data_IF_794544210194
#
_entry.id   IF_794544210194
#
_cell.length_a   1.000
_cell.length_b   1.000
_cell.length_c   1.000
_cell.angle_alpha   90.00
_cell.angle_beta   90.00
_cell.angle_gamma   90.00
#
_symmetry.space_group_name_H-M   'P 1'
#
loop_
_entity.id
_entity.type
_entity.pdbx_description
1 polymer ?
#
# COMPACT_ATOMS: atom_id res chain seq x y z
N UNK A 1 4.64 11.30 -0.31
CA UNK A 1 3.91 9.86 -0.11
C UNK A 1 4.73 8.86 0.26
N UNK A 2 5.84 8.60 0.24
CA UNK A 2 6.69 7.39 1.16
C UNK A 2 6.99 8.22 2.83
N UNK A 3 7.16 9.32 2.60
CA UNK A 3 7.40 9.89 4.12
C UNK A 3 6.24 9.98 5.11
N UNK A 4 4.98 9.54 4.60
CA UNK A 4 3.99 9.48 4.91
C UNK A 4 3.66 8.37 5.65
N UNK A 5 3.89 7.46 4.70
CA UNK A 5 4.13 5.72 4.54
C UNK A 5 4.69 5.17 5.86
N UNK A 6 6.14 6.04 5.80
CA UNK A 6 7.07 5.97 7.50
C UNK A 6 6.52 6.42 8.41
N UNK A 7 5.63 7.96 8.70
CA UNK A 7 4.96 7.97 9.95
C UNK A 7 3.98 7.14 9.94
N UNK A 8 3.31 6.41 9.22
CA UNK A 8 2.16 5.16 9.43
C UNK A 8 2.65 4.12 10.29
N UNK A 9 3.73 3.61 9.85
CA UNK A 9 5.24 2.56 10.04
C UNK A 9 5.35 2.48 11.43
N UNK A 10 5.58 4.09 11.80
CA UNK A 10 5.91 4.01 13.33
C UNK A 10 5.03 4.16 14.32
N UNK A 11 3.63 4.46 13.50
CA UNK A 11 2.59 4.70 14.82
C UNK A 11 1.15 4.04 14.27
N UNK A 12 1.28 2.45 13.71
CA UNK A 12 0.30 2.17 12.65
C UNK A 12 -1.27 2.55 13.13
N UNK A 13 -1.22 2.55 15.11
CA UNK A 13 -2.43 2.47 15.34
C UNK A 13 -2.93 4.26 16.14
N UNK A 14 -2.07 4.97 15.68
CA UNK A 14 -2.50 6.47 15.43
C UNK A 14 -2.94 6.48 13.99
N UNK A 15 -2.79 6.05 12.87
CA UNK A 15 -2.96 6.77 11.90
C UNK A 15 -3.95 5.88 11.07
N UNK A 16 -4.53 4.23 11.64
CA UNK A 16 -4.95 3.06 11.03
C UNK A 16 -5.77 2.56 12.44
N UNK A 17 -6.47 2.96 13.13
CA UNK A 17 -7.41 2.52 13.99
C UNK A 17 -8.18 0.92 13.51
N UNK A 18 -7.50 -0.26 14.90
CA UNK A 18 -8.16 -1.42 13.83
C UNK A 18 -7.44 -1.99 12.37
N UNK A 19 -6.12 -1.59 12.20
CA UNK A 19 -5.17 -1.88 10.97
C UNK A 19 -5.75 -1.82 9.80
N UNK A 20 -6.80 -1.33 9.02
CA UNK A 20 -7.49 -1.75 7.96
C UNK A 20 -7.07 -1.16 7.22
N UNK A 21 -6.10 -2.12 5.47
CA UNK A 21 -5.81 -1.47 4.81
C UNK A 21 -6.71 -0.85 3.77
N UNK A 22 -7.36 -1.01 3.47
CA UNK A 22 -8.53 -0.47 2.67
C UNK A 22 -8.72 1.08 3.10
N UNK A 23 -8.87 1.14 4.35
CA UNK A 23 -8.31 2.95 4.98
C UNK A 23 -7.28 3.46 4.36
N UNK A 24 -6.64 2.71 4.56
CA UNK A 24 -4.73 3.08 4.18
C UNK A 24 -4.80 3.28 2.19
N UNK A 25 -5.10 2.65 2.14
CA UNK A 25 -5.67 2.56 0.30
C UNK A 25 -6.26 3.70 0.30
N UNK A 26 -7.18 4.04 0.83
CA UNK A 26 -8.55 5.20 0.71
C UNK A 26 -7.86 6.48 0.84
N UNK A 27 -6.65 6.62 2.15
CA UNK A 27 -6.18 7.47 2.30
C UNK A 27 -5.19 7.85 0.89
N UNK A 28 -4.49 7.28 0.65
CA UNK A 28 -3.41 7.45 -0.42
C UNK A 28 -4.12 8.15 -1.39
N UNK A 29 -5.27 7.07 -1.66
CA UNK A 29 -5.89 7.70 -3.46
C UNK A 29 -6.37 9.04 -2.78
N UNK A 30 -6.91 9.33 -1.36
CA UNK A 30 -7.05 10.85 -1.53
C UNK A 30 -6.23 11.79 -1.73
N UNK A 31 -5.09 11.66 -0.89
CA UNK A 31 -3.70 12.21 -1.50
C UNK A 31 -3.60 12.38 -2.71
N UNK A 32 -3.58 11.17 -3.76
CA UNK A 32 -3.27 11.83 -5.21
C UNK A 32 -4.13 12.62 -6.14
N UNK A 33 -5.29 12.22 -5.40
CA UNK A 33 -6.63 13.15 -5.92
C UNK A 33 -6.67 15.15 -5.53
N UNK A 34 -6.05 14.60 -4.34
CA UNK A 34 -5.89 16.30 -4.04
C UNK A 34 -4.81 16.61 -4.73
N UNK A 35 -3.72 16.04 -4.87
CA UNK A 35 -2.35 16.87 -5.67
C UNK A 35 -2.81 16.93 -7.47
N UNK A 36 -3.89 16.26 -7.99
CA UNK A 36 -4.41 16.54 -9.08
C UNK A 36 -5.12 17.70 -9.19
N UNK A 37 -5.97 18.19 -7.94
CA UNK A 37 -6.78 19.37 -7.96
C UNK A 37 -5.75 20.27 -8.19
N UNK A 38 -4.58 20.31 -7.18
CA UNK A 38 -3.62 21.29 -7.31
C UNK A 38 -2.71 21.11 -7.86
N UNK A 39 -2.72 20.53 -9.19
CA UNK A 39 -1.48 20.30 -10.46
C UNK A 39 -0.48 20.08 -9.86
N UNK A 40 -0.24 19.49 -8.96
CA UNK A 40 1.10 18.95 -8.37
C UNK A 40 1.14 17.33 -8.96
N UNK A 41 2.58 17.60 -10.05
CA UNK A 41 2.74 16.24 -10.41
C UNK A 41 3.85 15.22 -9.51
N UNK A 42 3.03 14.53 -9.03
CA UNK A 42 3.61 13.12 -8.26
C UNK A 42 3.86 11.49 -8.77
N UNK A 43 4.55 10.70 -8.97
CA UNK A 43 4.19 9.56 -9.05
C UNK A 43 3.47 8.72 -7.99
N UNK A 44 2.54 8.06 -8.54
CA UNK A 44 1.86 6.87 -7.29
C UNK A 44 1.63 5.59 -7.86
N UNK A 45 2.20 5.01 -6.61
CA UNK A 45 2.16 3.50 -7.33
C UNK A 45 0.83 2.72 -6.77
N UNK A 46 0.14 2.72 -6.14
CA UNK A 46 -0.80 2.48 -5.16
C UNK A 46 -1.67 2.61 -5.73
N UNK A 47 -2.08 2.90 -6.58
CA UNK A 47 -3.37 2.61 -7.65
C UNK A 47 -3.60 0.95 -7.93
N UNK A 48 -4.94 0.71 -8.30
CA UNK A 48 -4.86 -1.04 -8.13
C UNK A 48 -4.82 -1.38 -9.06
N UNK A 49 -4.52 -0.80 -10.50
CA UNK A 49 -3.76 -1.10 -11.72
C UNK A 49 -2.27 -1.08 -11.37
N UNK A 50 -1.59 -0.13 -10.63
CA UNK A 50 -0.44 0.75 -10.33
C UNK A 50 0.25 -0.26 -10.33
N UNK A 51 1.83 0.36 -10.76
CA UNK A 51 3.76 -0.01 -10.57
C UNK A 51 3.58 -1.64 -9.15
N UNK A 52 2.84 -1.16 -7.90
CA UNK A 52 2.93 -1.94 -6.84
C UNK A 52 2.44 -3.14 -6.96
N UNK A 53 0.90 -2.80 -7.18
CA UNK A 53 -0.42 -3.98 -7.66
C UNK A 53 0.44 -4.87 -8.27
N UNK A 54 1.18 -4.49 -9.37
CA UNK A 54 1.21 -5.08 -10.66
C UNK A 54 2.62 -5.97 -10.27
N UNK A 55 3.61 -5.63 -9.33
CA UNK A 55 4.47 -6.14 -8.51
C UNK A 55 4.41 -7.40 -7.48
N UNK A 56 3.15 -6.88 -6.89
CA UNK A 56 2.56 -7.58 -6.08
C UNK A 56 1.38 -8.89 -6.64
N UNK A 57 1.21 -8.90 -7.43
CA UNK A 57 0.42 -9.97 -8.27
C UNK A 57 1.78 -10.98 -8.88
N UNK A 58 2.43 -10.68 -9.42
CA UNK A 58 3.88 -11.15 -10.38
C UNK A 58 4.54 -12.22 -8.85
N UNK A 59 4.71 -10.86 -8.00
CA UNK A 59 5.35 -11.86 -6.20
C UNK A 59 4.68 -13.15 -5.75
N UNK A 60 3.47 -12.90 -5.46
CA UNK A 60 2.65 -13.95 -4.98
C UNK A 60 2.32 -14.83 -5.97
N UNK A 61 2.13 -14.70 -7.37
CA UNK A 61 1.99 -15.57 -8.54
C UNK A 61 0.25 -15.70 -8.50
N UNK A 62 -0.16 -14.95 -8.43
CA UNK A 62 -1.70 -14.17 -8.72
C UNK A 62 -2.17 -13.08 -8.65
N UNK A 63 -3.03 -13.36 -9.60
CA UNK A 63 -3.90 -11.45 -9.96
C UNK A 63 -5.22 -11.83 -8.77
N UNK A 64 -5.61 -10.47 -8.23
CA UNK A 64 -7.00 -10.14 -8.03
C UNK A 64 -7.30 -9.09 -8.33
N UNK A 65 -8.70 -8.84 -8.27
CA UNK A 65 -9.67 -8.06 -8.93
C UNK A 65 -9.49 -7.05 -7.85
N UNK A 66 -9.83 -7.38 -6.51
CA UNK A 66 -10.03 -6.79 -5.07
C UNK A 66 -9.37 -5.93 -4.95
N UNK A 67 -8.00 -5.17 -5.61
CA UNK A 67 -7.03 -4.73 -5.09
C UNK A 67 -6.27 -5.25 -4.13
N UNK A 68 -4.76 -4.66 -4.08
CA UNK A 68 -3.49 -4.63 -3.23
C UNK A 68 -3.97 -5.47 -1.75
N UNK A 69 -5.06 -4.01 -1.16
CA UNK A 69 -5.62 -3.94 0.39
C UNK A 69 -5.93 -4.99 1.14
N UNK A 70 -7.19 -5.31 -0.07
CA UNK A 70 -8.01 -6.95 0.55
C UNK A 70 -7.17 -7.99 0.19
N UNK A 71 -6.25 -8.08 -0.88
CA UNK A 71 -5.29 -9.07 -0.95
C UNK A 71 -4.37 -9.62 0.09
N UNK A 72 -4.00 -8.51 0.66
CA UNK A 72 -3.09 -8.52 1.66
C UNK A 72 -3.35 -9.00 2.90
N UNK A 73 -4.87 -8.07 3.24
CA UNK A 73 -5.53 -8.54 4.85
C UNK A 73 -6.20 -10.08 4.78
N UNK A 74 -6.21 -10.87 3.20
CA UNK A 74 -6.67 -11.95 3.09
C UNK A 74 -5.66 -13.55 3.06
N UNK A 75 -4.45 -12.66 2.69
CA UNK A 75 -2.89 -13.54 2.95
C UNK A 75 -2.32 -13.11 4.29
N UNK A 76 -2.56 -12.08 5.18
CA UNK A 76 -1.92 -12.04 6.49
C UNK A 76 -2.20 -13.33 7.17
N UNK A 77 -1.05 -13.76 7.75
CA UNK A 77 -1.10 -14.75 8.70
C UNK A 77 -1.53 -14.66 9.82
N UNK A 78 -2.10 -15.59 10.45
CA UNK A 78 -2.40 -15.14 12.24
C UNK A 78 -1.86 -15.21 13.02
N UNK A 79 -0.36 -14.95 12.84
CA UNK A 79 0.81 -14.58 13.45
C UNK A 79 1.39 -12.82 13.17
N UNK A 80 0.94 -12.44 12.29
CA UNK A 80 1.34 -11.41 11.65
C UNK A 80 0.15 -10.33 11.58
N UNK A 81 0.31 -8.47 11.37
CA UNK A 81 -1.03 -8.21 11.37
C UNK A 81 -0.97 -8.01 9.42
N UNK A 82 -2.37 -7.19 8.91
CA UNK A 82 -2.05 -7.18 7.38
C UNK A 82 -0.96 -5.81 7.63
N UNK A 83 -1.01 -4.53 8.52
CA UNK A 83 -0.42 -3.41 7.70
C UNK A 83 1.31 -3.63 8.32
N UNK A 84 1.65 -4.60 9.15
CA UNK A 84 3.09 -5.19 8.87
C UNK A 84 3.38 -6.38 7.68
N UNK A 85 2.71 -6.69 7.04
CA UNK A 85 2.44 -7.06 5.90
C UNK A 85 2.88 -6.41 4.92
N UNK A 86 1.74 -5.38 4.59
CA UNK A 86 1.84 -4.13 3.52
C UNK A 86 3.34 -3.94 3.91
N UNK A 87 3.80 -3.43 4.90
CA UNK A 87 5.33 -2.54 4.88
C UNK A 87 6.34 -3.95 4.22
N UNK A 88 6.13 -5.10 4.66
CA UNK A 88 7.07 -6.09 4.29
C UNK A 88 7.23 -6.10 2.60
N UNK A 89 6.23 -6.52 2.61
CA UNK A 89 5.84 -6.17 0.94
C UNK A 89 6.42 -5.00 0.32
N UNK A 90 5.93 -3.87 0.74
CA UNK A 90 6.53 -2.72 0.55
C UNK A 90 7.92 -2.16 0.30
N UNK A 91 9.07 -2.96 1.15
CA UNK A 91 10.19 -3.24 1.55
C UNK A 91 10.77 -3.51 0.24
N UNK A 92 10.43 -5.10 0.14
CA UNK A 92 10.55 -5.68 -0.81
C UNK A 92 10.28 -4.95 -2.22
N UNK A 93 9.05 -4.80 -2.69
CA UNK A 93 8.73 -3.73 -4.14
C UNK A 93 10.18 -2.74 -3.92
N UNK A 94 10.45 -1.98 -2.87
CA UNK A 94 11.25 -1.05 -3.16
C UNK A 94 12.66 -1.32 -3.55
N UNK A 95 12.75 -2.39 -2.76
CA UNK A 95 14.20 -3.11 -2.89
C UNK A 95 14.70 -3.64 -4.61
N UNK A 96 13.56 -4.40 -5.07
CA UNK A 96 13.55 -4.77 -6.11
C UNK A 96 13.35 -3.90 -7.64
N UNK A 97 12.94 -2.51 -7.07
CA UNK A 97 12.65 -1.37 -8.18
C UNK A 97 13.89 -0.64 -8.00
N UNK A 98 14.50 -0.15 -6.89
CA UNK A 98 15.81 0.26 -6.87
C UNK A 98 16.65 -0.02 -7.90
N UNK A 99 16.51 -0.90 -8.45
CA UNK A 99 17.61 -1.79 -9.38
C UNK A 99 17.48 -1.57 -10.79
#
# INVERSE_FOLDING_TARGET
>A
MYDFLEQVRLRPGMWLPGGDLKHLQSMLIGYQVALGVHSIDEPFDFWNDGPFSTWLWQHIGESSSLGWATEIERLTADGSTPIEEFFRLLDAYLHETAA
#
